data_IF_578192561451
#
_entry.id   IF_578192561451
#
_cell.length_a   1.000
_cell.length_b   1.000
_cell.length_c   1.000
_cell.angle_alpha   90.00
_cell.angle_beta   90.00
_cell.angle_gamma   90.00
#
_symmetry.space_group_name_H-M   'P 1'
#
loop_
_entity.id
_entity.type
_entity.pdbx_description
1 polymer ?
#
# COMPACT_ATOMS: atom_id res chain seq x y z
N UNK A 1 -21.32 -63.20 13.14
CA UNK A 1 -20.53 -63.12 12.08
C UNK A 1 -19.21 -62.40 12.57
N UNK A 2 -18.14 -62.98 12.55
CA UNK A 2 -17.02 -61.82 14.01
C UNK A 2 -16.80 -60.73 12.93
N UNK A 3 -17.22 -59.84 13.57
CA UNK A 3 -16.57 -58.19 13.21
C UNK A 3 -14.91 -58.31 13.32
N UNK A 4 -14.57 -58.88 12.57
CA UNK A 4 -12.83 -58.30 12.71
C UNK A 4 -12.77 -56.98 12.62
N UNK A 5 -11.78 -56.73 13.34
CA UNK A 5 -11.01 -55.24 13.37
C UNK A 5 -10.95 -54.87 12.02
N UNK A 6 -11.26 -53.94 11.58
CA UNK A 6 -10.56 -53.34 10.19
C UNK A 6 -8.67 -53.18 10.22
N UNK A 7 -8.53 -53.34 11.07
CA UNK A 7 -6.84 -52.85 11.18
C UNK A 7 -6.28 -54.69 11.46
N UNK A 8 -7.00 -55.39 12.42
CA UNK A 8 -6.73 -56.92 11.74
C UNK A 8 -6.61 -57.39 10.66
N UNK A 9 -7.65 -57.05 9.77
CA UNK A 9 -7.94 -57.45 8.41
C UNK A 9 -6.52 -56.93 7.60
N UNK A 10 -6.13 -56.00 7.31
CA UNK A 10 -4.71 -55.22 6.71
C UNK A 10 -3.60 -56.18 7.30
N UNK A 11 -3.66 -56.53 9.06
CA UNK A 11 -2.57 -56.75 9.59
C UNK A 11 -1.44 -55.40 9.88
N UNK A 12 -2.37 -54.44 10.43
CA UNK A 12 -1.89 -54.01 11.05
C UNK A 12 -2.34 -53.21 12.41
N UNK A 13 -1.34 -52.73 13.04
CA UNK A 13 -1.96 -52.23 14.59
C UNK A 13 -2.94 -51.20 14.15
N UNK A 14 -3.88 -50.63 15.17
CA UNK A 14 -4.63 -49.15 15.40
C UNK A 14 -4.03 -48.29 15.42
N UNK A 15 -2.40 -48.19 15.92
CA UNK A 15 -1.39 -46.88 16.11
C UNK A 15 -0.43 -47.05 15.04
N UNK A 16 -1.04 -47.85 13.64
CA UNK A 16 -0.03 -47.55 12.66
C UNK A 16 0.19 -46.58 12.30
N UNK A 17 1.33 -45.91 11.13
CA UNK A 17 1.38 -44.72 10.57
C UNK A 17 0.13 -45.33 9.05
N UNK A 18 -0.20 -43.53 8.53
CA UNK A 18 -1.15 -44.11 7.22
C UNK A 18 -0.32 -44.37 6.16
N UNK A 19 0.95 -44.62 6.05
CA UNK A 19 2.17 -44.79 5.43
C UNK A 19 2.10 -46.24 5.16
N UNK A 20 1.90 -46.93 6.79
CA UNK A 20 1.85 -48.20 6.92
C UNK A 20 1.08 -48.59 6.66
N UNK A 21 -0.34 -48.49 6.65
CA UNK A 21 -1.71 -49.05 5.84
C UNK A 21 -1.91 -49.28 4.57
N UNK A 22 -1.00 -47.90 3.54
CA UNK A 22 -1.28 -47.62 2.40
C UNK A 22 -0.24 -49.17 1.78
N UNK A 23 1.20 -49.06 2.28
CA UNK A 23 2.12 -49.77 2.49
C UNK A 23 1.38 -51.44 2.35
N UNK A 24 0.76 -51.65 3.17
CA UNK A 24 -0.22 -53.17 4.16
C UNK A 24 -1.57 -53.52 2.34
N UNK A 25 -2.05 -52.58 2.68
CA UNK A 25 -2.75 -52.56 1.54
C UNK A 25 -1.97 -53.11 -0.49
N UNK A 26 -1.12 -52.62 -0.24
CA UNK A 26 -0.47 -52.53 -1.34
C UNK A 26 0.40 -54.42 -1.85
N UNK A 27 0.72 -54.19 -0.30
CA UNK A 27 1.31 -55.67 -0.50
C UNK A 27 -0.04 -57.20 -0.25
N UNK A 28 -1.16 -56.56 0.64
CA UNK A 28 -2.05 -57.67 0.06
C UNK A 28 -3.09 -57.59 -1.38
N UNK A 29 -3.12 -56.74 -1.90
CA UNK A 29 -3.43 -56.13 -3.03
C UNK A 29 -2.70 -57.10 -4.53
N UNK A 30 -1.33 -57.19 -4.16
CA UNK A 30 -0.29 -57.69 -5.01
C UNK A 30 -0.18 -59.19 -4.74
N UNK A 31 -0.78 -59.64 -3.61
CA UNK A 31 -0.91 -61.34 -3.15
C UNK A 31 -2.19 -61.56 -3.64
N UNK A 32 -2.83 -61.31 -3.76
CA UNK A 32 -4.71 -61.51 -4.34
C UNK A 32 -5.15 -60.77 -5.38
N UNK A 33 -4.21 -60.80 -6.53
CA UNK A 33 -4.36 -60.06 -7.46
C UNK A 33 -6.23 -61.16 -8.32
N UNK A 34 -6.26 -62.27 -8.06
CA UNK A 34 -6.99 -63.20 -8.43
C UNK A 34 -8.01 -63.43 -7.81
N UNK A 35 -8.31 -63.11 -6.45
CA UNK A 35 -9.61 -63.26 -5.94
C UNK A 35 -10.04 -61.89 -5.39
N UNK A 36 -11.22 -61.76 -6.22
CA UNK A 36 -11.85 -60.43 -6.60
C UNK A 36 -12.52 -60.46 -5.55
N UNK A 37 -13.15 -61.25 -4.56
CA UNK A 37 -13.85 -61.15 -3.22
C UNK A 37 -12.91 -60.65 -2.28
N UNK A 38 -11.35 -61.27 -1.77
CA UNK A 38 -10.57 -60.61 -1.14
C UNK A 38 -10.24 -59.33 -1.54
N UNK A 39 -10.12 -59.10 -2.88
CA UNK A 39 -9.78 -57.71 -2.87
C UNK A 39 -10.61 -56.71 -2.44
N UNK A 40 -12.10 -57.05 -2.93
CA UNK A 40 -13.10 -55.90 -2.09
C UNK A 40 -12.96 -56.34 -0.55
N UNK A 41 -12.45 -56.97 -0.04
CA UNK A 41 -12.75 -56.98 1.64
C UNK A 41 -11.86 -56.27 2.06
N UNK A 42 -10.28 -56.33 1.08
CA UNK A 42 -8.98 -55.19 1.99
C UNK A 42 -9.86 -53.86 1.40
N UNK A 43 -10.36 -53.45 0.31
CA UNK A 43 -10.52 -52.20 0.42
C UNK A 43 -12.09 -51.65 1.43
N UNK A 44 -12.85 -52.41 1.69
CA UNK A 44 -13.89 -52.15 2.69
C UNK A 44 -12.99 -52.33 3.76
N UNK A 45 -12.06 -52.65 4.04
CA UNK A 45 -10.94 -52.98 5.55
C UNK A 45 -10.51 -51.13 5.46
N UNK A 46 -10.26 -50.71 4.23
CA UNK A 46 -9.51 -49.46 4.04
C UNK A 46 -10.18 -48.33 4.18
N UNK A 47 -11.13 -48.31 3.83
CA UNK A 47 -12.19 -47.31 3.58
C UNK A 47 -12.20 -47.12 5.35
N UNK A 48 -12.95 -48.48 5.95
CA UNK A 48 -13.21 -48.39 7.33
C UNK A 48 -11.81 -47.76 8.07
N UNK A 49 -11.16 -47.91 8.12
CA UNK A 49 -9.89 -46.84 8.89
C UNK A 49 -9.91 -45.79 8.26
N UNK A 50 -9.73 -45.63 7.06
CA UNK A 50 -10.14 -44.02 6.75
C UNK A 50 -11.27 -43.14 7.50
N UNK A 51 -12.09 -43.93 7.48
CA UNK A 51 -13.38 -43.50 7.81
C UNK A 51 -13.50 -42.79 9.72
N UNK A 52 -13.12 -44.17 10.24
CA UNK A 52 -12.58 -44.40 11.84
C UNK A 52 -11.38 -43.23 11.93
N UNK A 53 -10.52 -42.63 11.30
CA UNK A 53 -9.56 -41.53 11.40
C UNK A 53 -10.48 -40.07 11.02
N UNK A 54 -11.49 -40.19 10.59
CA UNK A 54 -11.80 -39.02 9.99
C UNK A 54 -12.60 -38.59 11.33
N UNK A 55 -13.72 -39.77 11.63
CA UNK A 55 -14.35 -39.48 12.64
C UNK A 55 -13.80 -39.33 14.36
N UNK A 56 -12.27 -40.19 14.40
CA UNK A 56 -11.41 -39.18 15.26
C UNK A 56 -10.82 -37.75 15.25
N UNK A 57 -10.62 -37.48 13.72
CA UNK A 57 -10.63 -35.81 13.88
C UNK A 57 -11.51 -35.05 13.93
N UNK A 58 -12.91 -35.76 13.91
CA UNK A 58 -13.58 -34.65 13.87
C UNK A 58 -14.63 -34.66 15.80
N UNK A 59 -13.92 -35.83 16.08
CA UNK A 59 -13.81 -36.28 17.45
C UNK A 59 -13.55 -35.26 18.48
N UNK A 60 -12.27 -34.43 18.16
CA UNK A 60 -11.52 -33.60 18.61
C UNK A 60 -10.59 -34.25 19.62
N UNK A 61 -10.25 -35.21 19.63
CA UNK A 61 -9.10 -36.34 20.51
C UNK A 61 -7.89 -35.84 20.01
N UNK A 62 -7.57 -35.35 18.92
CA UNK A 62 -6.14 -34.51 19.02
C UNK A 62 -6.36 -33.13 19.84
N UNK A 63 -5.84 -33.59 21.08
CA UNK A 63 -5.48 -32.87 21.99
C UNK A 63 -4.67 -31.56 20.89
N UNK A 64 -5.38 -30.43 21.04
CA UNK A 64 -4.49 -28.90 20.57
C UNK A 64 -4.01 -28.62 21.42
N UNK A 65 -2.85 -28.31 21.62
CA UNK A 65 -2.19 -27.59 22.01
C UNK A 65 -2.41 -26.21 22.28
N UNK A 66 -2.83 -25.59 22.78
CA UNK A 66 -3.68 -24.15 23.15
C UNK A 66 -2.53 -23.42 22.78
N UNK A 67 -2.07 -23.36 21.90
CA UNK A 67 -1.65 -22.33 21.43
C UNK A 67 -1.31 -21.93 20.10
N UNK A 68 -2.64 -21.42 19.40
CA UNK A 68 -2.76 -19.99 18.57
C UNK A 68 -1.96 -19.44 19.18
N UNK A 69 -0.87 -18.95 18.42
CA UNK A 69 -0.18 -17.81 18.75
C UNK A 69 -0.85 -16.93 17.29
N UNK A 70 -1.85 -16.11 18.35
CA UNK A 70 -2.00 -15.14 17.68
C UNK A 70 -0.65 -14.17 16.59
N UNK A 71 -0.96 -13.78 15.53
CA UNK A 71 0.16 -13.41 15.13
C UNK A 71 0.57 -11.83 15.67
N UNK A 72 1.81 -12.24 16.45
CA UNK A 72 2.55 -11.59 17.05
C UNK A 72 2.60 -10.16 16.11
N UNK A 73 1.86 -9.06 16.27
CA UNK A 73 2.72 -7.91 16.05
C UNK A 73 3.74 -7.75 16.22
N UNK A 74 4.33 -7.41 15.29
CA UNK A 74 6.27 -7.22 15.14
C UNK A 74 5.69 -6.00 16.08
N UNK A 75 7.01 -5.95 16.97
CA UNK A 75 7.07 -4.90 18.28
C UNK A 75 7.91 -4.15 17.13
N UNK A 76 7.19 -3.12 17.08
CA UNK A 76 7.73 -1.65 16.38
C UNK A 76 8.22 -1.27 18.06
N UNK A 77 9.47 -1.12 17.89
CA UNK A 77 9.85 0.10 18.92
C UNK A 77 9.02 1.31 19.57
N UNK A 78 8.81 1.29 21.28
CA UNK A 78 7.78 2.27 21.54
C UNK A 78 8.66 3.62 21.60
N UNK A 79 7.90 4.47 20.71
CA UNK A 79 8.19 5.94 20.87
C UNK A 79 6.81 6.72 21.31
N UNK A 80 7.38 7.65 22.64
CA UNK A 80 5.85 8.01 23.40
C UNK A 80 5.16 8.67 23.27
N UNK A 81 4.13 8.21 23.17
CA UNK A 81 2.29 9.19 23.45
C UNK A 81 2.45 10.38 22.47
N UNK A 82 1.92 10.01 21.40
CA UNK A 82 1.30 11.25 20.62
C UNK A 82 -0.16 10.70 20.32
N UNK A 83 -1.47 11.24 20.90
CA UNK A 83 -2.50 11.25 20.45
C UNK A 83 -3.07 10.73 18.60
N UNK A 84 -3.29 9.52 18.57
CA UNK A 84 -4.02 9.42 17.13
C UNK A 84 -5.09 9.23 17.62
N UNK A 85 -5.95 10.17 17.62
CA UNK A 85 -7.71 10.36 16.67
C UNK A 85 -7.74 9.39 15.58
N UNK A 86 -8.75 8.74 15.53
CA UNK A 86 -9.03 8.21 14.69
C UNK A 86 -10.30 8.90 13.68
N UNK A 87 -9.17 9.44 12.66
CA UNK A 87 -10.09 10.54 11.64
C UNK A 87 -10.58 9.57 10.75
N UNK A 88 -12.12 9.71 10.55
CA UNK A 88 -13.08 8.64 9.36
C UNK A 88 -12.42 9.94 8.18
N UNK A 89 -11.54 9.48 7.51
CA UNK A 89 -11.41 9.97 6.18
C UNK A 89 -11.49 9.01 5.24
N UNK A 90 -12.79 9.05 4.66
CA UNK A 90 -13.21 8.44 3.42
C UNK A 90 -12.15 9.61 2.15
N UNK A 91 -11.31 9.62 2.35
CA UNK A 91 -10.69 10.28 1.13
C UNK A 91 -10.10 9.27 0.11
N UNK A 92 -10.58 9.39 -1.34
CA UNK A 92 -10.14 8.53 -2.29
C UNK A 92 -8.74 8.27 -2.17
N UNK A 93 -8.39 6.93 -2.39
CA UNK A 93 -7.09 6.24 -2.23
C UNK A 93 -6.23 7.14 -2.54
N UNK A 94 -6.35 7.99 -3.91
CA UNK A 94 -5.41 9.06 -4.93
C UNK A 94 -5.29 9.90 -3.90
N UNK A 95 -5.47 10.28 -2.79
CA UNK A 95 -5.38 11.49 -2.02
C UNK A 95 -4.53 11.17 -0.47
N UNK A 96 -4.93 9.64 -0.45
CA UNK A 96 -4.36 8.90 0.91
C UNK A 96 -2.54 9.12 0.98
N UNK A 97 -2.10 10.22 1.72
CA UNK A 97 -0.51 10.00 1.72
C UNK A 97 0.19 11.33 0.56
N UNK A 98 -0.40 12.02 0.55
CA UNK A 98 -0.32 13.38 -0.07
C UNK A 98 0.72 14.56 0.73
N UNK A 99 0.44 14.35 2.04
CA UNK A 99 1.37 15.19 3.04
C UNK A 99 3.02 13.94 3.06
N UNK A 100 4.00 14.41 2.19
CA UNK A 100 5.60 13.87 2.83
C UNK A 100 5.87 14.58 3.94
N UNK A 101 6.74 14.23 4.84
CA UNK A 101 7.60 14.79 6.11
C UNK A 101 8.84 14.71 5.14
N UNK A 102 8.70 15.95 4.89
CA UNK A 102 10.18 16.70 4.14
C UNK A 102 11.37 16.49 4.53
N UNK A 103 12.90 15.84 4.02
CA UNK A 103 14.08 15.65 4.67
C UNK A 103 14.19 16.68 4.14
N UNK A 104 15.18 17.58 5.37
CA UNK A 104 15.78 19.33 5.05
C UNK A 104 16.79 18.90 3.43
N UNK A 105 17.09 18.22 3.01
CA UNK A 105 17.69 18.42 1.70
C UNK A 105 16.82 18.24 0.39
N UNK A 106 15.71 17.93 0.32
CA UNK A 106 14.50 18.09 -0.86
C UNK A 106 13.66 19.30 -0.43
N UNK A 107 13.70 20.23 1.17
CA UNK A 107 13.39 21.60 0.51
C UNK A 107 14.56 22.55 0.44
N UNK A 108 15.71 22.39 0.49
CA UNK A 108 16.52 23.40 0.06
C UNK A 108 16.63 23.35 -1.55
N UNK A 109 16.17 22.32 -2.41
CA UNK A 109 16.62 22.32 -3.99
C UNK A 109 15.10 23.37 -4.59
N UNK A 110 14.18 23.46 -4.00
CA UNK A 110 12.73 23.90 -4.25
C UNK A 110 13.11 25.37 -3.79
N UNK A 111 13.43 25.30 -2.17
CA UNK A 111 13.64 26.68 -2.35
C UNK A 111 14.60 27.46 -2.89
N UNK A 112 15.25 26.87 -3.25
CA UNK A 112 16.64 27.99 -3.66
C UNK A 112 16.10 28.30 -5.49
N UNK A 113 15.00 27.19 -6.05
CA UNK A 113 14.91 27.54 -7.22
C UNK A 113 13.43 28.42 -7.33
N UNK A 114 12.54 28.57 -6.76
CA UNK A 114 11.76 29.42 -6.79
C UNK A 114 12.31 30.53 -6.04
N UNK A 115 13.25 30.79 -5.06
CA UNK A 115 13.86 32.57 -4.75
C UNK A 115 14.19 33.41 -5.97
N UNK A 116 15.12 32.00 -6.74
CA UNK A 116 15.53 32.87 -8.04
C UNK A 116 14.84 33.07 -9.09
N UNK A 117 13.59 32.20 -9.44
CA UNK A 117 12.04 32.68 -10.03
C UNK A 117 11.39 33.70 -9.59
N UNK A 118 11.35 34.19 -8.43
CA UNK A 118 11.03 35.34 -7.17
C UNK A 118 12.07 36.56 -7.97
N UNK A 119 13.16 36.21 -7.50
CA UNK A 119 13.98 37.74 -7.88
C UNK A 119 13.94 38.47 -9.55
N UNK A 120 14.08 36.96 -10.42
CA UNK A 120 14.21 37.35 -11.84
C UNK A 120 12.52 38.30 -11.85
N UNK A 121 10.98 37.47 -11.52
CA UNK A 121 9.99 38.11 -11.55
C UNK A 121 10.01 39.74 -10.83
N UNK A 122 10.87 40.08 -10.18
CA UNK A 122 10.85 41.38 -9.38
C UNK A 122 11.96 42.25 -10.16
N UNK A 123 12.98 41.68 -10.54
CA UNK A 123 14.15 42.53 -11.80
C UNK A 123 13.73 42.45 -12.88
N UNK A 124 12.68 41.90 -13.52
CA UNK A 124 12.46 42.28 -14.97
C UNK A 124 10.83 42.14 -15.09
N UNK A 125 10.93 43.49 -15.34
CA UNK A 125 9.08 43.14 -15.26
C UNK A 125 8.19 43.29 -17.04
N UNK A 126 9.36 42.69 -17.91
CA UNK A 126 8.72 41.91 -18.90
C UNK A 126 7.73 41.56 -19.15
N UNK A 127 7.01 41.18 -19.90
CA UNK A 127 6.07 40.54 -19.71
C UNK A 127 5.96 39.06 -20.67
N UNK A 128 6.90 38.96 -21.78
CA UNK A 128 7.69 37.86 -21.45
C UNK A 128 8.75 36.93 -20.96
N UNK A 129 8.75 37.74 -20.10
CA UNK A 129 9.62 37.25 -19.20
C UNK A 129 9.04 36.44 -17.78
N UNK A 130 8.08 37.35 -17.64
CA UNK A 130 6.89 36.69 -16.82
C UNK A 130 6.14 35.38 -16.83
N UNK A 131 5.83 35.39 -18.01
CA UNK A 131 5.10 33.93 -18.60
C UNK A 131 6.78 32.92 -19.33
N UNK A 132 7.46 33.40 -19.14
CA UNK A 132 8.58 32.37 -19.20
C UNK A 132 9.31 31.77 -17.73
N UNK A 133 9.18 32.88 -16.80
CA UNK A 133 9.21 32.31 -15.61
C UNK A 133 8.15 31.42 -14.90
N UNK A 134 6.88 31.86 -15.15
CA UNK A 134 6.13 30.66 -14.80
C UNK A 134 6.06 29.29 -15.70
N UNK A 135 6.16 29.25 -16.52
CA UNK A 135 6.63 28.37 -17.53
C UNK A 135 7.39 27.36 -16.46
N UNK A 136 9.10 27.90 -16.39
CA UNK A 136 9.85 27.41 -15.18
C UNK A 136 9.60 26.85 -14.16
N UNK A 137 8.91 27.74 -13.36
CA UNK A 137 8.47 27.26 -12.39
C UNK A 137 7.72 26.10 -12.40
N UNK A 138 6.40 25.99 -13.39
CA UNK A 138 5.47 24.92 -13.66
C UNK A 138 6.50 24.10 -13.88
N UNK A 139 7.47 23.73 -14.70
CA UNK A 139 8.62 22.72 -15.05
C UNK A 139 8.73 21.97 -13.89
N UNK A 140 9.68 23.51 -13.47
CA UNK A 140 10.40 22.67 -12.15
C UNK A 140 9.67 21.81 -11.42
N UNK A 141 8.35 22.41 -10.80
CA UNK A 141 7.46 21.73 -9.98
C UNK A 141 7.09 20.36 -10.19
N UNK A 142 6.86 20.30 -11.64
CA UNK A 142 6.77 18.96 -11.76
C UNK A 142 8.29 17.80 -12.20
N UNK A 143 9.14 18.96 -11.92
CA UNK A 143 10.52 18.02 -12.52
C UNK A 143 10.66 16.88 -10.51
N UNK A 144 10.64 18.09 -9.60
CA UNK A 144 10.54 18.03 -8.07
C UNK A 144 9.58 16.86 -7.59
N UNK A 145 8.34 17.11 -8.11
CA UNK A 145 7.30 16.00 -8.05
C UNK A 145 7.47 14.65 -8.41
N UNK A 146 7.80 14.43 -9.81
CA UNK A 146 8.17 13.57 -10.63
C UNK A 146 9.35 12.38 -9.71
N UNK A 147 10.39 13.39 -9.38
CA UNK A 147 11.60 12.56 -8.86
C UNK A 147 11.40 12.24 -7.38
N UNK A 148 9.97 12.56 -6.65
CA UNK A 148 9.70 12.24 -5.35
C UNK A 148 8.84 11.07 -5.39
N UNK A 149 7.52 11.42 -6.63
CA UNK A 149 6.85 10.01 -6.68
C UNK A 149 6.61 8.91 -7.70
N UNK A 150 7.81 9.16 -8.91
CA UNK A 150 7.97 8.84 -10.37
C UNK A 150 6.58 8.18 -10.44
N UNK A 151 6.05 9.17 -10.67
CA UNK A 151 4.03 9.09 -11.16
C UNK A 151 3.81 10.54 -11.97
N UNK A 152 4.62 10.47 -13.24
CA UNK A 152 4.46 11.74 -13.95
C UNK A 152 3.20 12.61 -13.58
N UNK A 153 1.97 11.43 -14.28
CA UNK A 153 0.32 11.98 -14.64
C UNK A 153 0.32 12.48 -13.48
N UNK A 154 0.22 12.30 -11.90
CA UNK A 154 -0.17 12.64 -11.23
C UNK A 154 0.37 14.31 -10.86
N UNK A 155 2.27 13.41 -10.53
CA UNK A 155 2.90 15.39 -10.70
C UNK A 155 2.28 16.56 -11.88
N UNK A 156 1.75 16.21 -12.80
CA UNK A 156 1.25 17.19 -13.66
C UNK A 156 0.15 17.61 -13.33
N UNK A 157 -1.19 16.79 -13.13
CA UNK A 157 -2.13 16.85 -12.74
C UNK A 157 -2.45 18.01 -11.24
N UNK A 158 -1.55 17.73 -10.27
CA UNK A 158 -1.39 18.46 -9.25
C UNK A 158 -0.89 19.85 -9.32
N UNK A 159 0.38 20.25 -10.24
CA UNK A 159 0.75 21.31 -10.63
C UNK A 159 -0.25 21.79 -11.29
N UNK A 160 -0.95 21.22 -12.56
CA UNK A 160 -2.00 22.29 -13.13
C UNK A 160 -3.09 22.57 -12.24
N UNK A 161 -3.42 21.72 -11.06
CA UNK A 161 -4.74 22.21 -10.26
C UNK A 161 -3.81 23.87 -8.98
N UNK A 162 -2.49 23.39 -9.04
CA UNK A 162 -1.44 24.28 -8.48
C UNK A 162 -1.36 25.59 -9.00
N UNK A 163 -1.11 25.66 -10.50
CA UNK A 163 -1.35 26.64 -10.85
C UNK A 163 -2.65 27.76 -11.20
N UNK A 164 -4.20 26.64 -11.71
CA UNK A 164 -5.18 27.46 -11.69
C UNK A 164 -5.53 27.89 -10.10
N UNK A 165 -5.22 27.50 -9.06
CA UNK A 165 -5.31 27.88 -7.74
C UNK A 165 -4.43 28.67 -7.80
N UNK A 166 -2.98 29.21 -7.91
CA UNK A 166 -2.11 29.80 -7.52
C UNK A 166 -2.98 31.42 -7.97
N UNK A 167 -2.93 31.29 -9.26
CA UNK A 167 -3.16 32.51 -10.31
C UNK A 167 -4.61 33.05 -10.18
N UNK A 168 -5.79 32.32 -9.81
CA UNK A 168 -6.79 32.53 -9.25
C UNK A 168 -7.05 33.48 -8.03
N UNK A 169 -6.31 33.04 -6.72
CA UNK A 169 -6.20 33.40 -5.59
C UNK A 169 -5.67 34.58 -5.80
N UNK A 170 -4.16 34.51 -6.54
CA UNK A 170 -3.56 35.85 -6.88
C UNK A 170 -4.12 36.92 -7.55
N UNK A 171 -4.86 36.72 -8.39
CA UNK A 171 -5.53 37.71 -9.35
C UNK A 171 -6.45 38.29 -8.43
N UNK A 172 -7.42 37.15 -7.40
CA UNK A 172 -9.07 38.08 -6.89
C UNK A 172 -7.72 38.61 -5.52
N UNK A 173 -6.74 38.22 -4.85
CA UNK A 173 -6.14 39.07 -3.87
C UNK A 173 -5.47 40.42 -4.27
N UNK A 174 -4.66 39.94 -5.54
CA UNK A 174 -4.01 41.19 -6.23
C UNK A 174 -4.97 42.23 -6.67
N UNK A 175 -5.93 42.32 -6.93
CA UNK A 175 -7.37 43.10 -7.21
C UNK A 175 -7.86 43.51 -6.23
N UNK A 176 -8.27 42.96 -5.09
CA UNK A 176 -8.40 43.18 -3.62
C UNK A 176 -7.88 44.39 -3.10
N UNK A 177 -6.40 44.28 -3.47
CA UNK A 177 -5.25 44.97 -2.44
C UNK A 177 -4.57 45.91 -3.62
N UNK A 178 -5.03 46.57 -4.71
CA UNK A 178 -4.78 46.92 -6.03
C UNK A 178 -3.91 48.19 -5.28
N UNK A 179 -4.82 49.01 -4.68
CA UNK A 179 -4.33 50.34 -4.22
C UNK A 179 -2.97 50.51 -3.47
N UNK A 180 -2.83 49.36 -2.67
CA UNK A 180 -1.51 48.76 -2.05
C UNK A 180 -0.57 48.09 -3.06
N UNK A 181 -1.00 47.66 -3.90
CA UNK A 181 0.09 47.42 -4.94
C UNK A 181 1.00 48.16 -5.61
N UNK A 182 0.22 49.24 -6.38
CA UNK A 182 0.32 50.33 -6.94
C UNK A 182 1.04 51.09 -5.64
N UNK A 183 0.86 51.59 -4.87
CA UNK A 183 1.90 52.24 -4.18
C UNK A 183 3.50 51.44 -3.64
N UNK A 184 3.46 50.09 -4.17
CA UNK A 184 4.33 49.33 -4.34
C UNK A 184 4.83 49.25 -5.38
N UNK A 185 3.92 49.52 -6.65
CA UNK A 185 4.85 49.64 -7.88
C UNK A 185 4.56 48.41 -8.69
N UNK A 186 3.93 47.07 -7.58
CA UNK A 186 3.85 46.08 -8.22
C UNK A 186 2.54 45.73 -9.13
N UNK A 187 2.37 45.13 -9.89
CA UNK A 187 1.28 44.85 -10.81
C UNK A 187 0.70 43.91 -10.35
N UNK A 188 -0.66 43.50 -10.54
CA UNK A 188 -1.58 42.20 -10.01
C UNK A 188 -1.14 41.12 -10.59
N UNK A 189 -0.45 41.37 -11.92
CA UNK A 189 -0.08 39.97 -12.91
C UNK A 189 1.24 39.82 -11.83
N UNK A 190 2.52 40.29 -11.71
CA UNK A 190 3.39 39.89 -10.60
C UNK A 190 3.04 39.47 -9.25
N UNK A 191 2.14 40.26 -8.76
CA UNK A 191 1.50 39.42 -7.35
C UNK A 191 1.01 38.24 -7.63
N UNK A 192 0.06 37.96 -8.66
CA UNK A 192 -0.40 37.06 -8.77
C UNK A 192 0.87 35.39 -9.69
N UNK A 193 1.44 36.03 -10.21
CA UNK A 193 3.09 34.91 -10.44
C UNK A 193 4.07 34.75 -8.78
N UNK A 194 3.66 35.71 -8.31
CA UNK A 194 4.45 35.48 -6.67
C UNK A 194 3.88 34.54 -5.67
N UNK A 195 2.57 34.57 -6.02
CA UNK A 195 1.41 33.61 -5.02
C UNK A 195 1.66 32.40 -5.44
N UNK A 196 1.85 32.18 -6.93
CA UNK A 196 1.89 31.29 -7.72
C UNK A 196 3.28 30.62 -7.24
N UNK A 197 4.06 30.71 -7.36
CA UNK A 197 5.31 30.42 -6.75
C UNK A 197 5.57 29.72 -5.58
N UNK A 198 5.17 30.34 -4.57
CA UNK A 198 4.84 30.02 -3.17
C UNK A 198 4.19 29.12 -3.20
N UNK A 199 3.11 28.89 -3.45
CA UNK A 199 1.68 27.36 -4.01
C UNK A 199 2.98 26.37 -4.28
N UNK A 200 3.70 26.49 -5.71
CA UNK A 200 4.23 25.75 -6.14
C UNK A 200 5.52 25.10 -5.36
N UNK A 201 6.09 26.45 -4.86
CA UNK A 201 7.22 25.83 -3.57
C UNK A 201 6.67 25.03 -2.59
N UNK A 202 5.53 25.02 -2.05
CA UNK A 202 4.35 24.19 -0.87
C UNK A 202 4.13 23.06 -1.64
N UNK A 203 4.02 22.81 -2.90
CA UNK A 203 3.20 21.43 -3.99
C UNK A 203 4.66 20.50 -3.62
N UNK A 204 5.83 21.06 -4.06
CA UNK A 204 7.06 20.74 -4.50
C UNK A 204 7.39 20.45 -2.91
N UNK A 205 7.42 20.66 -2.13
CA UNK A 205 8.24 20.52 -0.53
C UNK A 205 6.98 20.09 0.56
N UNK A 206 5.97 19.79 -0.34
CA UNK A 206 5.15 19.17 1.14
C UNK A 206 4.15 17.99 0.64
N UNK A 207 3.99 17.96 -0.71
CA UNK A 207 3.06 16.97 -1.69
C UNK A 207 4.28 15.88 -2.31
N UNK A 208 3.41 14.74 -1.92
CA UNK A 208 4.06 13.33 -2.58
C UNK A 208 3.69 13.42 -3.63
#
# INVERSE_FOLDING_TARGET
MSDQNPYEKLGVTEDASFDEIQDAKGRLMQQHRGEPKLVESVEAAYDAIIMDRLRMRQEGKIKVPERIRFPEREKVPQTPLGFSSPSANSSPAWLQGLLDTPTRSDLVAPTVVFLVLIGLTLFYPEASILTFTVALGFGGTIYFLNRKEQQFGRAVLLTLVGLLLGVALGTVLGGALESLLIDMGLTVEKFASLVTFVLFWLISSFLR
#
